data_IF_424286295722
#
_entry.id   IF_424286295722
#
_cell.length_a   1.000
_cell.length_b   1.000
_cell.length_c   1.000
_cell.angle_alpha   90.00
_cell.angle_beta   90.00
_cell.angle_gamma   90.00
#
_symmetry.space_group_name_H-M   'P 1'
#
loop_
_entity.id
_entity.type
_entity.pdbx_description
1 polymer ?
#
# COMPACT_ATOMS: atom_id res chain seq x y z
N UNK A 1 -13.57 -12.86 -20.24
CA UNK A 1 -13.33 -11.22 -21.11
C UNK A 1 -12.37 -10.84 -19.91
N UNK A 2 -10.89 -10.53 -19.85
CA UNK A 2 -9.84 -10.05 -19.26
C UNK A 2 -10.22 -8.29 -19.50
N UNK A 3 -11.47 -7.80 -18.74
CA UNK A 3 -10.93 -6.57 -18.26
C UNK A 3 -9.69 -5.87 -18.07
N UNK A 4 -8.83 -5.85 -18.84
CA UNK A 4 -7.94 -4.50 -19.01
C UNK A 4 -8.52 -3.35 -18.33
N UNK A 5 -8.28 -2.76 -16.92
CA UNK A 5 -9.03 -2.00 -16.26
C UNK A 5 -7.93 -0.40 -16.82
N UNK A 6 -8.48 -0.03 -18.15
CA UNK A 6 -7.31 0.48 -18.67
C UNK A 6 -7.65 2.23 -18.59
N UNK A 7 -7.14 2.35 -17.37
CA UNK A 7 -6.77 4.03 -18.02
C UNK A 7 -7.66 5.57 -16.69
N UNK A 8 -8.51 5.17 -16.10
CA UNK A 8 -8.85 6.24 -15.08
C UNK A 8 -7.97 6.40 -13.48
N UNK A 9 -7.24 5.35 -13.32
CA UNK A 9 -6.33 5.29 -12.19
C UNK A 9 -5.31 6.25 -12.57
N UNK A 10 -4.89 6.42 -13.31
CA UNK A 10 -3.82 7.58 -13.77
C UNK A 10 -4.06 8.80 -13.16
N UNK A 11 -2.97 9.12 -12.07
CA UNK A 11 -1.88 8.60 -11.65
C UNK A 11 -1.67 8.84 -10.47
N UNK A 12 -2.40 9.16 -9.73
CA UNK A 12 -2.38 9.12 -8.04
C UNK A 12 -2.33 8.28 -7.39
N UNK A 13 -3.58 7.35 -7.39
CA UNK A 13 -3.46 6.01 -6.71
C UNK A 13 -3.09 5.11 -7.24
N UNK A 14 -2.49 5.17 -8.66
CA UNK A 14 -1.74 3.65 -8.89
C UNK A 14 -0.10 4.18 -8.27
N UNK A 15 0.28 5.12 -8.34
CA UNK A 15 1.54 5.70 -8.29
C UNK A 15 1.21 5.44 -6.69
N UNK A 16 0.94 5.60 -6.01
CA UNK A 16 0.64 5.61 -4.38
C UNK A 16 0.48 3.86 -4.21
N UNK A 17 0.01 3.13 -4.85
CA UNK A 17 0.07 1.64 -4.52
C UNK A 17 1.05 1.13 -4.99
N UNK A 18 1.61 1.35 -6.01
CA UNK A 18 3.16 0.58 -6.84
C UNK A 18 4.01 0.99 -5.48
N UNK A 19 4.13 2.26 -4.88
CA UNK A 19 5.21 2.44 -4.02
C UNK A 19 4.87 1.70 -2.86
N UNK A 20 3.31 1.63 -2.22
CA UNK A 20 3.20 1.14 -1.23
C UNK A 20 3.69 -0.32 -0.83
N UNK A 21 3.30 -1.23 -2.19
CA UNK A 21 3.44 -2.41 -2.65
C UNK A 21 5.03 -2.61 -2.68
N UNK A 22 5.68 -2.23 -3.09
CA UNK A 22 7.56 -2.07 -2.61
C UNK A 22 7.58 -1.71 -1.38
N UNK A 23 7.24 -0.93 -0.58
CA UNK A 23 7.37 -0.49 1.15
C UNK A 23 6.80 -1.98 1.72
N UNK A 24 6.02 -2.85 1.46
CA UNK A 24 5.05 -4.10 1.91
C UNK A 24 6.47 -4.90 1.74
N UNK A 25 7.29 -5.19 0.39
CA UNK A 25 8.63 -6.04 0.17
C UNK A 25 9.73 -5.51 1.14
N UNK A 26 10.05 -4.59 1.23
CA UNK A 26 10.75 -4.00 1.97
C UNK A 26 10.52 -3.99 3.03
N UNK A 27 9.63 -4.74 3.95
CA UNK A 27 9.09 -4.96 5.39
C UNK A 27 9.37 -3.20 6.09
N UNK A 28 8.58 -2.12 5.21
CA UNK A 28 8.72 -1.15 5.64
C UNK A 28 6.47 -0.93 6.10
N UNK A 29 6.40 -1.36 7.03
CA UNK A 29 4.66 -1.57 6.87
C UNK A 29 4.46 0.19 7.69
N UNK A 30 4.43 1.01 8.01
CA UNK A 30 4.76 2.32 8.33
C UNK A 30 4.40 2.82 7.03
N UNK A 31 5.42 3.02 6.06
CA UNK A 31 5.34 3.83 5.23
C UNK A 31 4.47 3.66 4.04
N UNK A 32 4.68 1.84 3.90
CA UNK A 32 3.54 1.11 3.03
C UNK A 32 1.99 1.80 3.65
N UNK A 33 1.52 1.90 4.88
CA UNK A 33 0.23 2.36 5.29
C UNK A 33 0.36 3.65 5.04
N UNK A 34 1.31 4.57 5.11
CA UNK A 34 1.14 5.42 4.89
C UNK A 34 0.68 6.00 3.89
N UNK A 35 1.29 5.15 2.87
CA UNK A 35 1.01 5.05 1.07
C UNK A 35 -0.04 4.44 0.57
N UNK A 36 -0.60 3.74 1.14
CA UNK A 36 -2.24 3.30 1.08
C UNK A 36 -3.01 4.11 1.51
N UNK A 37 -2.64 5.08 3.30
CA UNK A 37 -4.09 6.63 2.98
C UNK A 37 -3.64 7.47 1.92
N UNK A 38 -2.53 7.54 1.37
CA UNK A 38 -2.47 8.88 0.52
C UNK A 38 -3.18 8.29 -0.92
N UNK A 39 -2.87 6.64 -1.29
CA UNK A 39 -4.07 6.10 -2.17
C UNK A 39 -5.28 6.20 -1.83
N UNK A 40 -5.82 5.99 -0.17
CA UNK A 40 -7.65 6.10 -0.33
C UNK A 40 -8.32 7.52 -0.03
N UNK A 41 -7.02 8.50 0.21
CA UNK A 41 -7.91 10.49 -0.10
C UNK A 41 -7.65 10.20 -1.30
N UNK A 42 -6.73 9.57 -2.19
CA UNK A 42 -6.64 10.01 -3.60
C UNK A 42 -7.59 9.05 -4.22
N UNK A 43 -8.33 7.97 -4.27
CA UNK A 43 -9.47 6.92 -4.70
C UNK A 43 -10.66 8.11 -4.95
N UNK A 44 -11.30 7.83 -6.01
CA UNK A 44 -12.13 8.55 -6.81
C UNK A 44 -13.47 7.37 -6.35
N UNK A 45 -13.29 6.10 -7.17
CA UNK A 45 -13.88 5.13 -7.17
C UNK A 45 -14.06 4.52 -5.51
N UNK A 46 -15.15 3.80 -5.01
CA UNK A 46 -15.66 3.06 -3.62
C UNK A 46 -14.74 1.36 -3.42
N UNK A 47 -14.39 1.27 -5.07
CA UNK A 47 -14.10 0.04 -4.53
C UNK A 47 -12.29 0.17 -4.41
N UNK A 48 -12.04 1.04 -5.12
CA UNK A 48 -10.36 1.42 -4.78
C UNK A 48 -9.95 1.67 -3.17
N UNK A 49 -11.23 2.57 -2.60
CA UNK A 49 -11.35 3.16 -1.60
C UNK A 49 -11.08 2.12 -0.19
N UNK A 50 -12.36 1.19 -0.61
CA UNK A 50 -12.35 -0.48 0.06
C UNK A 50 -11.04 -1.14 -0.11
N UNK A 51 -10.65 -1.14 -0.99
CA UNK A 51 -9.20 -1.78 -1.22
C UNK A 51 -8.35 -1.36 -0.83
N UNK A 52 -7.66 -0.24 -0.96
CA UNK A 52 -7.10 0.67 -0.14
C UNK A 52 -6.87 0.59 1.53
N UNK A 53 -8.39 0.91 2.08
CA UNK A 53 -8.55 0.18 3.53
C UNK A 53 -8.55 -0.88 4.29
N UNK A 54 -8.80 -2.33 3.08
CA UNK A 54 -8.07 -3.37 3.74
C UNK A 54 -6.30 -3.53 3.47
N UNK A 55 -6.18 -2.97 2.90
CA UNK A 55 -4.39 -3.07 2.78
C UNK A 55 -4.03 -1.97 4.19
N UNK A 56 -4.06 -0.82 4.46
CA UNK A 56 -4.13 -0.06 5.42
C UNK A 56 -4.07 -0.75 6.84
N UNK A 57 -4.83 -1.73 6.65
CA UNK A 57 -5.56 -2.70 8.30
C UNK A 57 -4.74 -4.14 8.46
N UNK A 58 -4.10 -4.63 6.76
CA UNK A 58 -3.34 -5.28 6.50
C UNK A 58 -1.95 -5.12 7.27
N UNK A 59 -1.57 -3.62 6.56
CA UNK A 59 -0.26 -3.35 7.19
C UNK A 59 0.32 -2.78 8.69
N UNK A 60 -0.79 -2.14 9.34
CA UNK A 60 -1.24 -2.13 10.75
C UNK A 60 -0.99 -3.46 11.34
N UNK A 61 -1.47 -4.24 10.69
CA UNK A 61 -1.39 -6.25 11.85
C UNK A 61 -0.12 -6.27 11.53
N UNK A 62 0.07 -6.43 10.17
CA UNK A 62 1.86 -6.78 9.80
C UNK A 62 3.04 -5.72 10.39
N UNK A 63 2.41 -4.67 11.18
CA UNK A 63 3.07 -3.85 11.89
C UNK A 63 3.00 -4.67 13.28
N UNK A 64 1.85 -4.49 13.93
CA UNK A 64 1.74 -5.13 15.07
C UNK A 64 2.34 -6.78 15.56
N UNK A 65 2.21 -7.64 14.95
CA UNK A 65 2.25 -8.90 14.54
C UNK A 65 3.78 -9.13 14.39
N UNK A 66 4.95 -7.90 14.49
CA UNK A 66 6.37 -7.77 14.21
C UNK A 66 6.69 -8.13 12.99
N UNK A 67 5.88 -8.49 11.45
CA UNK A 67 6.56 -9.00 10.35
C UNK A 67 7.75 -8.07 9.96
N UNK A 68 8.41 -8.01 10.43
CA UNK A 68 10.03 -7.28 9.87
C UNK A 68 10.01 -8.10 8.92
N UNK A 69 10.10 -8.12 7.86
CA UNK A 69 10.91 -8.62 6.97
C UNK A 69 12.22 -8.10 7.51
N UNK A 70 12.97 -8.77 7.50
CA UNK A 70 14.81 -8.94 8.04
C UNK A 70 14.99 -7.48 7.66
N UNK A 71 14.70 -6.54 8.83
CA UNK A 71 16.17 -5.02 8.64
C UNK A 71 17.09 -5.57 10.37
N UNK A 72 17.68 -6.71 9.13
CA UNK A 72 19.44 -6.83 10.25
C UNK A 72 20.01 -6.08 8.58
N UNK A 73 19.76 -4.63 8.78
CA UNK A 73 21.06 -3.88 7.88
C UNK A 73 20.66 -2.41 7.94
N UNK A 74 20.97 -2.26 9.56
CA UNK A 74 21.71 -0.48 9.18
C UNK A 74 21.66 -0.06 10.56
N UNK A 75 22.62 0.13 11.77
CA UNK A 75 22.75 0.74 13.36
C UNK A 75 24.16 0.11 13.58
N UNK A 76 25.35 0.80 13.30
CA UNK A 76 26.41 0.47 13.59
C UNK A 76 26.87 1.16 15.19
#
# INVERSE_FOLDING_TARGET
>A
MAKIVEHAARNNFGQYAVGAGRAEREGQWLKAALLWRNAHASARDGACREWAEIRIAFCEKAKSRGWRGSHECQGV
#
